data_IF_957731082890
#
_entry.id   IF_957731082890
#
_cell.length_a   1.000
_cell.length_b   1.000
_cell.length_c   1.000
_cell.angle_alpha   90.00
_cell.angle_beta   90.00
_cell.angle_gamma   90.00
#
_symmetry.space_group_name_H-M   'P 1'
#
loop_
_entity.id
_entity.type
_entity.pdbx_description
1 polymer ?
#
# COMPACT_ATOMS: atom_id res chain seq x y z
N UNK A 1 -12.71 -10.03 -46.84
CA UNK A 1 -11.43 -10.03 -46.74
C UNK A 1 -11.10 -10.25 -44.72
N UNK A 2 -11.09 -11.58 -44.21
CA UNK A 2 -11.19 -11.44 -42.77
C UNK A 2 -9.72 -10.88 -42.58
N UNK A 3 -9.55 -9.60 -42.20
CA UNK A 3 -7.81 -9.15 -41.93
C UNK A 3 -8.04 -10.05 -40.06
N UNK A 4 -7.59 -10.98 -39.79
CA UNK A 4 -7.07 -11.52 -38.36
C UNK A 4 -6.37 -10.81 -37.61
N UNK A 5 -6.29 -10.24 -36.64
CA UNK A 5 -5.35 -9.84 -35.74
C UNK A 5 -4.20 -11.23 -34.97
N UNK A 6 -3.01 -10.86 -35.36
CA UNK A 6 -2.07 -11.90 -35.00
C UNK A 6 -1.33 -11.65 -34.05
N UNK A 7 -1.89 -12.37 -32.90
CA UNK A 7 -1.10 -11.67 -31.54
C UNK A 7 0.39 -12.92 -31.64
N UNK A 8 1.22 -11.92 -30.79
CA UNK A 8 2.67 -12.88 -30.68
C UNK A 8 2.17 -13.93 -29.55
N UNK A 9 2.47 -15.24 -29.85
CA UNK A 9 2.82 -16.72 -28.84
C UNK A 9 2.64 -16.55 -27.93
N UNK A 10 3.27 -15.37 -26.91
CA UNK A 10 4.16 -15.24 -25.79
C UNK A 10 2.97 -14.00 -25.26
N UNK A 11 2.06 -13.38 -25.74
CA UNK A 11 1.49 -12.37 -25.55
C UNK A 11 0.34 -12.92 -24.15
N UNK A 12 0.27 -13.98 -23.60
CA UNK A 12 -0.17 -14.18 -22.36
C UNK A 12 0.34 -13.75 -21.14
N UNK A 13 1.81 -13.54 -21.32
CA UNK A 13 2.37 -13.01 -20.40
C UNK A 13 2.16 -11.87 -19.88
N UNK A 14 1.89 -10.88 -20.78
CA UNK A 14 1.29 -9.55 -20.56
C UNK A 14 -0.13 -9.37 -19.95
N UNK A 15 -0.86 -10.47 -20.57
CA UNK A 15 -2.13 -10.43 -20.28
C UNK A 15 -2.72 -10.60 -19.04
N UNK A 16 -1.29 -11.98 -18.29
CA UNK A 16 -1.70 -12.63 -16.92
C UNK A 16 -0.97 -11.61 -16.04
N UNK A 17 -0.13 -10.68 -16.09
CA UNK A 17 0.62 -9.41 -15.62
C UNK A 17 -0.85 -8.59 -15.91
N UNK A 18 -1.52 -8.19 -16.83
CA UNK A 18 -2.43 -7.31 -16.29
C UNK A 18 -3.60 -7.63 -15.09
N UNK A 19 -4.04 -8.91 -15.57
CA UNK A 19 -5.14 -9.94 -14.43
C UNK A 19 -4.14 -9.69 -13.14
N UNK A 20 -3.20 -10.21 -12.83
CA UNK A 20 -2.50 -9.70 -11.08
C UNK A 20 -2.74 -8.32 -10.75
N UNK A 21 -2.89 -7.14 -12.00
CA UNK A 21 -3.07 -5.86 -11.14
C UNK A 21 -4.73 -6.14 -11.22
N UNK A 22 -5.34 -6.06 -11.17
CA UNK A 22 -6.73 -6.72 -11.06
C UNK A 22 -6.98 -6.66 -9.31
N UNK A 23 -6.02 -7.70 -9.09
CA UNK A 23 -6.17 -8.72 -7.66
C UNK A 23 -5.68 -7.94 -6.89
N UNK A 24 -4.49 -7.15 -6.90
CA UNK A 24 -3.66 -5.90 -6.25
C UNK A 24 -4.95 -4.52 -5.99
N UNK A 25 -5.61 -4.18 -6.78
CA UNK A 25 -6.65 -3.39 -6.57
C UNK A 25 -7.37 -3.82 -6.06
N UNK A 26 -7.87 -4.87 -5.94
CA UNK A 26 -9.54 -5.77 -5.01
C UNK A 26 -8.62 -5.66 -3.81
N UNK A 27 -7.64 -6.41 -3.90
CA UNK A 27 -7.03 -6.48 -2.23
C UNK A 27 -6.63 -4.80 -1.76
N UNK A 28 -6.18 -3.70 -2.31
CA UNK A 28 -6.22 -2.46 -1.58
C UNK A 28 -7.55 -2.32 -1.23
N UNK A 29 -8.38 -1.92 -2.03
CA UNK A 29 -9.81 -2.06 -1.96
C UNK A 29 -10.28 -2.15 -0.63
N UNK A 30 -9.85 -3.47 -0.36
CA UNK A 30 -10.24 -4.32 0.61
C UNK A 30 -9.78 -3.65 2.21
N UNK A 31 -8.67 -3.70 2.21
CA UNK A 31 -7.50 -2.52 2.92
C UNK A 31 -8.27 -1.52 3.68
N UNK A 32 -8.57 -0.51 2.48
CA UNK A 32 -9.02 0.62 2.82
C UNK A 32 -10.25 0.63 3.30
N UNK A 33 -11.00 -0.12 3.31
CA UNK A 33 -12.77 -0.76 3.65
C UNK A 33 -12.34 -1.27 5.01
N UNK A 34 -11.25 -2.04 5.42
CA UNK A 34 -11.31 -2.56 6.40
C UNK A 34 -10.70 -1.12 7.58
N UNK A 35 -9.79 -0.11 6.72
CA UNK A 35 -8.93 0.87 7.44
C UNK A 35 -10.59 1.91 7.71
N UNK A 36 -11.24 1.82 7.28
CA UNK A 36 -12.36 2.95 7.30
C UNK A 36 -13.45 2.61 8.49
N UNK A 37 -13.39 1.59 8.44
CA UNK A 37 -14.55 0.81 9.97
C UNK A 37 -13.64 1.07 11.06
N UNK A 38 -12.21 0.78 11.01
CA UNK A 38 -11.43 0.88 12.53
C UNK A 38 -11.90 2.51 12.42
N UNK A 39 -11.66 3.27 11.84
CA UNK A 39 -11.25 4.88 12.03
C UNK A 39 -12.84 5.53 11.50
N UNK A 40 -14.08 4.71 12.09
CA UNK A 40 -15.17 5.66 11.89
C UNK A 40 -15.53 6.53 11.06
N UNK A 41 -14.85 6.63 9.94
CA UNK A 41 -15.68 7.77 9.36
C UNK A 41 -16.55 6.95 7.86
N UNK A 42 -17.54 8.11 7.78
CA UNK A 42 -18.93 7.68 7.39
C UNK A 42 -18.72 7.96 6.19
N UNK A 43 -20.00 7.39 5.59
CA UNK A 43 -20.08 7.61 4.03
C UNK A 43 -20.87 8.87 3.83
N UNK A 44 -20.56 10.05 3.03
CA UNK A 44 -19.70 9.90 1.63
C UNK A 44 -18.21 10.60 1.59
N UNK A 45 -17.88 10.66 2.77
CA UNK A 45 -16.49 11.25 3.44
C UNK A 45 -15.12 10.30 2.89
N UNK A 46 -14.42 10.60 1.89
CA UNK A 46 -13.57 9.97 1.04
C UNK A 46 -12.06 10.19 1.80
N UNK A 47 -11.65 11.22 2.80
CA UNK A 47 -10.96 10.98 3.74
C UNK A 47 -11.10 11.52 4.67
N UNK A 48 -10.42 11.57 6.00
CA UNK A 48 -10.26 11.56 7.44
C UNK A 48 -10.44 13.27 7.24
N UNK A 49 -10.67 14.22 8.17
CA UNK A 49 -10.51 15.82 8.11
C UNK A 49 -9.13 15.49 8.86
N UNK A 50 -8.09 16.93 8.72
CA UNK A 50 -6.75 16.76 9.32
C UNK A 50 -7.11 17.12 10.35
N UNK A 51 -8.00 17.52 11.51
CA UNK A 51 -8.25 17.38 12.66
C UNK A 51 -8.28 16.29 13.04
N UNK A 52 -9.33 15.25 12.20
CA UNK A 52 -9.35 13.95 12.70
C UNK A 52 -8.26 13.38 12.92
N UNK A 53 -7.76 13.45 11.75
CA UNK A 53 -6.77 12.57 11.56
C UNK A 53 -5.11 13.20 12.51
N UNK A 54 -5.25 14.43 12.43
CA UNK A 54 -4.33 14.62 14.03
C UNK A 54 -4.69 14.14 15.48
N UNK A 55 -6.11 13.92 15.65
CA UNK A 55 -6.70 13.44 16.83
C UNK A 55 -7.02 11.84 16.61
N UNK A 56 -6.69 11.02 15.99
CA UNK A 56 -6.66 9.76 15.91
C UNK A 56 -5.87 9.04 14.88
N UNK A 57 -4.77 8.18 15.82
CA UNK A 57 -4.13 7.62 14.61
C UNK A 57 -4.39 6.79 13.91
N UNK A 58 -6.16 5.70 13.59
CA UNK A 58 -6.68 5.25 12.96
C UNK A 58 -7.65 5.94 11.92
N UNK A 59 -7.16 7.63 12.09
CA UNK A 59 -7.88 8.15 10.84
C UNK A 59 -6.63 8.48 10.18
N UNK A 60 -5.89 9.13 10.51
CA UNK A 60 -4.73 9.03 9.96
C UNK A 60 -4.39 7.84 9.02
N UNK A 61 -4.29 6.63 9.57
CA UNK A 61 -4.22 5.62 8.71
C UNK A 61 -4.98 5.52 7.43
N UNK A 62 -6.23 5.48 8.01
CA UNK A 62 -6.92 5.63 6.77
C UNK A 62 -6.70 5.91 5.42
N UNK A 63 -6.51 7.58 5.87
CA UNK A 63 -5.91 8.46 5.07
C UNK A 63 -4.64 7.74 3.99
N UNK A 64 -3.52 7.33 4.73
CA UNK A 64 -2.31 6.69 4.28
C UNK A 64 -2.89 5.53 3.20
N UNK A 65 -3.90 4.78 3.32
CA UNK A 65 -3.94 3.52 2.86
C UNK A 65 -5.01 4.07 1.52
N UNK A 66 -5.96 5.08 1.83
CA UNK A 66 -6.50 5.76 0.69
C UNK A 66 -5.68 6.53 -0.33
N UNK A 67 -4.44 7.04 0.51
CA UNK A 67 -3.72 7.58 -0.72
C UNK A 67 -2.98 6.14 -1.53
N UNK A 68 -2.36 5.36 -0.71
CA UNK A 68 -1.53 4.43 -1.91
C UNK A 68 -2.52 3.68 -2.63
N UNK A 69 -3.65 3.12 -2.18
CA UNK A 69 -4.71 3.05 -3.44
C UNK A 69 -4.86 3.85 -4.43
N UNK A 70 -5.11 5.12 -4.06
CA UNK A 70 -5.11 6.14 -5.07
C UNK A 70 -4.04 6.45 -6.15
N UNK A 71 -3.16 6.02 -5.50
CA UNK A 71 -1.33 6.52 -6.03
C UNK A 71 -1.76 5.20 -6.95
N UNK A 72 -1.95 4.43 -6.87
CA UNK A 72 -1.67 2.70 -7.68
C UNK A 72 -2.94 3.22 -9.14
N UNK A 73 -4.31 3.64 -8.56
CA UNK A 73 -5.51 4.20 -9.76
C UNK A 73 -5.02 5.29 -10.38
N UNK A 74 -4.03 5.91 -10.12
CA UNK A 74 -3.43 7.29 -10.96
C UNK A 74 -2.70 6.64 -12.31
N UNK A 75 -1.99 5.84 -11.60
CA UNK A 75 -0.68 5.17 -12.64
C UNK A 75 -1.06 4.27 -13.46
N UNK A 76 -2.24 2.92 -12.58
CA UNK A 76 -2.58 1.77 -13.69
C UNK A 76 -3.40 1.77 -14.76
N UNK A 77 -3.87 3.29 -15.67
CA UNK A 77 -4.07 2.98 -16.93
C UNK A 77 -2.81 3.32 -17.68
N UNK A 78 -1.57 3.91 -17.13
CA UNK A 78 -0.26 4.17 -18.00
C UNK A 78 0.23 2.75 -17.93
N UNK A 79 0.72 2.20 -16.90
CA UNK A 79 1.20 0.87 -16.66
C UNK A 79 0.53 -0.02 -17.28
N UNK A 80 -0.57 -0.40 -17.41
CA UNK A 80 -1.22 -1.41 -18.48
C UNK A 80 -1.17 -0.87 -19.85
N UNK A 81 -1.62 0.34 -20.50
CA UNK A 81 -1.72 0.88 -21.66
C UNK A 81 -0.44 0.17 -22.09
N UNK A 82 0.64 0.91 -21.34
CA UNK A 82 2.24 0.70 -21.49
C UNK A 82 2.47 -1.17 -21.95
N UNK A 83 2.21 -1.84 -20.96
CA UNK A 83 2.20 -3.03 -20.84
C UNK A 83 1.79 -4.03 -22.23
N UNK A 84 0.56 -3.69 -22.67
CA UNK A 84 -0.43 -4.05 -23.82
C UNK A 84 0.55 -3.81 -25.40
N UNK A 85 1.19 -2.52 -25.26
CA UNK A 85 1.31 -1.95 -26.61
C UNK A 85 2.92 -2.21 -26.48
N UNK A 86 3.86 -2.14 -24.94
CA UNK A 86 4.93 -3.26 -25.17
C UNK A 86 5.30 -4.34 -25.40
N UNK A 87 4.02 -5.27 -25.04
CA UNK A 87 4.16 -6.76 -25.28
C UNK A 87 3.60 -6.99 -26.52
N UNK A 88 2.81 -6.38 -27.22
CA UNK A 88 2.80 -6.63 -29.07
C UNK A 88 4.30 -6.90 -29.56
N UNK A 89 5.74 -6.31 -29.33
CA UNK A 89 6.75 -6.51 -29.56
C UNK A 89 7.75 -7.00 -28.69
N UNK A 90 7.83 -7.06 -27.44
CA UNK A 90 8.46 -7.77 -26.18
C UNK A 90 7.71 -8.15 -25.41
N UNK A 91 6.92 -9.37 -25.34
CA UNK A 91 5.96 -9.81 -24.38
C UNK A 91 6.47 -10.14 -23.12
N UNK A 92 7.89 -10.83 -23.19
CA UNK A 92 8.51 -11.09 -21.67
C UNK A 92 9.01 -10.00 -20.79
N UNK A 93 9.36 -9.12 -21.39
CA UNK A 93 9.97 -7.69 -21.28
C UNK A 93 8.78 -7.10 -20.13
N UNK A 94 7.43 -7.08 -21.27
CA UNK A 94 6.26 -6.08 -20.64
C UNK A 94 5.99 -6.88 -19.46
N UNK A 95 5.71 -8.02 -19.45
CA UNK A 95 5.17 -9.06 -18.57
C UNK A 95 6.11 -8.95 -17.45
N UNK A 96 7.68 -9.20 -17.25
CA UNK A 96 8.49 -9.23 -16.29
C UNK A 96 8.03 -7.35 -15.64
N UNK A 97 8.39 -6.21 -16.35
CA UNK A 97 8.45 -5.09 -15.83
C UNK A 97 6.70 -4.63 -14.84
N UNK A 98 5.32 -5.00 -15.99
CA UNK A 98 4.38 -5.21 -15.17
C UNK A 98 4.18 -5.89 -14.08
N UNK A 99 4.80 -7.50 -14.12
CA UNK A 99 4.99 -8.18 -12.61
C UNK A 99 5.79 -7.52 -11.44
N UNK A 100 6.71 -6.73 -11.53
CA UNK A 100 7.56 -6.25 -10.71
C UNK A 100 7.33 -5.32 -10.32
N UNK A 101 6.46 -4.58 -11.21
CA UNK A 101 5.74 -2.94 -10.49
C UNK A 101 4.10 -3.63 -9.55
N UNK A 102 3.75 -4.56 -10.16
CA UNK A 102 2.41 -4.92 -9.31
C UNK A 102 3.78 -5.50 -7.80
N UNK A 103 4.41 -6.16 -7.92
CA UNK A 103 4.89 -6.97 -6.70
C UNK A 103 5.26 -5.25 -6.23
N UNK A 104 6.52 -4.40 -6.18
CA UNK A 104 6.59 -3.69 -5.54
C UNK A 104 4.92 -2.43 -4.71
N UNK A 105 4.52 -2.57 -5.93
CA UNK A 105 3.06 -1.54 -4.85
C UNK A 105 2.29 -2.60 -3.93
N UNK A 106 2.45 -4.00 -3.83
CA UNK A 106 2.18 -4.83 -2.59
C UNK A 106 3.12 -4.54 -1.50
N UNK A 107 4.22 -4.00 -1.68
CA UNK A 107 5.13 -3.77 -0.70
C UNK A 107 4.89 -2.59 -0.18
N UNK A 108 4.46 -1.17 -1.33
CA UNK A 108 4.29 -0.15 -1.04
C UNK A 108 3.17 0.30 0.22
N UNK A 109 2.33 -0.89 -0.74
CA UNK A 109 0.83 -0.42 0.10
C UNK A 109 1.04 -1.67 1.73
N UNK A 110 1.69 -2.59 2.09
CA UNK A 110 1.96 -3.34 2.81
C UNK A 110 2.75 -2.25 4.13
N UNK A 111 3.42 -1.34 3.64
CA UNK A 111 4.52 -0.55 4.81
C UNK A 111 3.41 0.46 5.10
N UNK A 112 2.20 0.97 4.38
CA UNK A 112 1.72 2.00 5.11
C UNK A 112 0.08 1.09 6.10
N UNK A 113 0.16 -0.19 5.76
CA UNK A 113 -0.62 -1.09 6.64
C UNK A 113 -0.07 -1.40 7.76
N UNK A 114 1.17 -1.52 7.58
CA UNK A 114 1.93 -1.67 9.19
C UNK A 114 1.87 -0.70 10.03
N UNK A 115 1.42 0.32 10.02
CA UNK A 115 0.82 1.57 10.69
C UNK A 115 -0.35 1.39 11.55
N UNK A 116 -1.10 -0.22 10.80
CA UNK A 116 -2.45 0.06 11.07
C UNK A 116 -2.88 -1.45 12.24
N UNK A 117 -1.79 -1.93 12.27
CA UNK A 117 -1.70 -2.90 13.30
C UNK A 117 -0.29 -3.04 14.22
N UNK A 118 -0.45 -2.32 15.32
CA UNK A 118 1.11 -2.27 16.60
C UNK A 118 1.61 -3.78 16.26
N UNK A 119 2.87 -3.92 15.83
CA UNK A 119 3.50 -5.16 15.48
C UNK A 119 3.58 -5.22 17.35
N UNK A 120 3.57 -6.82 17.70
CA UNK A 120 4.22 -7.24 19.16
C UNK A 120 5.90 -6.72 19.39
N UNK A 121 6.58 -6.32 18.17
CA UNK A 121 7.71 -5.21 18.46
C UNK A 121 7.95 -3.77 18.42
N UNK A 122 5.92 -3.29 18.30
CA UNK A 122 6.39 -1.96 18.55
C UNK A 122 5.59 -1.81 20.27
N UNK A 123 5.10 -2.99 20.42
CA UNK A 123 4.80 -2.77 21.67
C UNK A 123 5.37 -3.26 22.75
N UNK A 124 6.38 -4.06 22.80
CA UNK A 124 7.69 -4.09 22.88
C UNK A 124 8.36 -3.20 23.17
N UNK A 125 8.81 -2.47 22.19
CA UNK A 125 9.42 -0.81 22.53
C UNK A 125 8.67 0.06 23.38
N UNK A 126 7.63 0.18 23.44
CA UNK A 126 6.58 0.49 23.78
C UNK A 126 6.41 0.68 25.27
N UNK A 127 6.22 -0.38 25.66
CA UNK A 127 6.79 -1.29 26.66
C UNK A 127 8.02 -0.83 27.29
N UNK A 128 8.86 -1.36 26.89
CA UNK A 128 10.83 -0.50 27.14
C UNK A 128 10.77 0.63 27.60
N UNK A 129 9.79 1.58 26.63
CA UNK A 129 10.85 2.27 27.15
C UNK A 129 9.79 3.41 28.57
N UNK A 130 8.32 2.74 28.36
CA UNK A 130 7.29 3.19 29.63
C UNK A 130 7.74 2.70 30.62
N UNK A 131 8.81 1.08 30.83
CA UNK A 131 9.52 0.80 31.74
C UNK A 131 10.68 1.50 32.48
N UNK A 132 11.60 1.80 31.49
CA UNK A 132 12.24 2.69 31.90
C UNK A 132 11.94 3.97 32.19
N UNK A 133 10.77 4.62 31.69
CA UNK A 133 10.64 5.85 32.30
C UNK A 133 9.72 5.53 33.52
N UNK A 134 9.38 4.71 33.87
CA UNK A 134 8.66 4.21 35.46
C UNK A 134 9.82 3.71 36.19
N UNK A 135 10.96 3.20 35.88
CA UNK A 135 11.94 2.90 36.83
C UNK A 135 12.47 4.09 37.69
N UNK A 136 12.25 4.06 38.93
CA UNK A 136 12.72 5.11 39.72
C UNK A 136 14.40 5.10 39.80
N UNK A 137 14.85 6.08 38.89
CA UNK A 137 16.21 6.50 38.54
C UNK A 137 16.50 7.34 39.37
N UNK A 138 16.61 7.00 41.15
CA UNK A 138 17.31 7.74 42.28
C UNK A 138 18.89 7.74 41.54
N UNK A 139 19.31 8.74 40.63
CA UNK A 139 20.67 9.16 41.11
C UNK A 139 21.24 9.82 39.69
N UNK A 140 22.63 10.25 39.76
CA UNK A 140 23.24 11.36 39.20
C UNK A 140 23.31 11.52 37.31
N UNK A 141 22.71 10.27 37.05
CA UNK A 141 22.56 9.92 35.40
C UNK A 141 22.24 10.38 34.24
N UNK A 142 21.30 11.49 35.04
CA UNK A 142 19.89 12.16 34.41
C UNK A 142 21.21 13.25 33.30
N UNK A 143 22.28 13.32 33.87
CA UNK A 143 23.26 14.63 33.13
C UNK A 143 23.77 13.97 31.66
N UNK A 144 23.86 12.81 31.21
CA UNK A 144 24.36 12.35 30.25
C UNK A 144 23.09 12.39 28.66
N UNK A 145 21.83 12.68 29.33
CA UNK A 145 21.25 12.64 28.19
C UNK A 145 20.36 14.29 27.84
N UNK A 146 21.48 15.16 28.00
CA UNK A 146 20.60 16.55 27.65
C UNK A 146 21.25 17.31 26.31
#
# INVERSE_FOLDING_TARGET
MSSGIVLPKEFGYPAAAIVSSFYLMMWQTIRVGRARKVAGVEYPQVYAEKAEAAASKQAHLFNCAQRAHQSTLEFAPIILTGTLITGLSFPRVAASLCGLWTIARVFYTSDTALAIRPSATSLGLDYLTRFLRSAPLSGPLLALFR
#
